data_IF_981936744144
#
_entry.id   IF_981936744144
#
_cell.length_a   1.000
_cell.length_b   1.000
_cell.length_c   1.000
_cell.angle_alpha   90.00
_cell.angle_beta   90.00
_cell.angle_gamma   90.00
#
_symmetry.space_group_name_H-M   'P 1'
#
loop_
_entity.id
_entity.type
_entity.pdbx_description
1 polymer ?
#
# COMPACT_ATOMS: atom_id res chain seq x y z
N UNK A 1 -5.67 -3.08 -8.65
CA UNK A 1 -5.08 -4.16 -7.56
C UNK A 1 -4.97 -5.17 -8.44
N UNK A 2 -3.60 -6.13 -7.81
CA UNK A 2 -3.79 -7.20 -8.67
C UNK A 2 -4.72 -8.00 -8.29
N UNK A 3 -5.18 -8.52 -9.24
CA UNK A 3 -6.32 -9.75 -8.48
C UNK A 3 -6.14 -11.34 -8.27
N UNK A 4 -4.92 -11.40 -8.35
CA UNK A 4 -4.29 -12.69 -7.57
C UNK A 4 -4.16 -12.49 -6.09
N UNK A 5 -3.38 -11.74 -6.01
CA UNK A 5 -3.09 -11.27 -4.67
C UNK A 5 -4.23 -10.66 -3.75
N UNK A 6 -5.45 -10.12 -4.41
CA UNK A 6 -6.50 -10.13 -3.57
C UNK A 6 -7.20 -10.73 -3.27
N UNK A 7 -7.18 -12.04 -3.78
CA UNK A 7 -7.66 -13.27 -4.16
C UNK A 7 -7.25 -14.15 -2.72
N UNK A 8 -5.87 -14.21 -3.13
CA UNK A 8 -4.95 -14.49 -1.76
C UNK A 8 -5.63 -14.05 -0.22
N UNK A 9 -5.75 -12.81 -0.09
CA UNK A 9 -5.59 -11.81 1.05
C UNK A 9 -7.22 -11.81 1.40
N UNK A 10 -7.81 -12.24 0.29
CA UNK A 10 -9.62 -12.35 0.77
C UNK A 10 -9.82 -13.74 1.00
N UNK A 11 -8.55 -15.08 1.24
CA UNK A 11 -9.50 -16.38 1.62
C UNK A 11 -9.91 -16.08 3.28
N UNK A 12 -9.26 -15.19 4.19
CA UNK A 12 -9.26 -14.41 5.24
C UNK A 12 -9.81 -13.38 5.50
N UNK A 13 -11.00 -13.07 4.64
CA UNK A 13 -11.41 -10.95 4.39
C UNK A 13 -11.71 -10.47 6.03
N UNK A 14 -12.17 -11.35 7.39
CA UNK A 14 -12.02 -10.53 8.21
C UNK A 14 -10.68 -9.92 9.19
N UNK A 15 -9.84 -10.65 8.40
CA UNK A 15 -8.00 -10.27 8.98
C UNK A 15 -7.54 -9.93 8.49
N UNK A 16 -8.02 -10.07 7.11
CA UNK A 16 -6.66 -8.61 6.03
C UNK A 16 -7.64 -7.29 6.19
N UNK A 17 -8.06 -6.88 6.82
CA UNK A 17 -8.25 -5.59 7.07
C UNK A 17 -7.72 -5.44 8.45
N UNK A 18 -7.24 -5.96 9.22
CA UNK A 18 -6.71 -5.81 10.65
C UNK A 18 -5.05 -5.28 10.42
N UNK A 19 -4.77 -6.10 9.37
CA UNK A 19 -3.10 -5.61 9.17
C UNK A 19 -2.83 -4.17 8.48
N UNK A 20 -3.93 -3.83 7.45
CA UNK A 20 -3.67 -2.74 6.84
C UNK A 20 -4.49 -1.53 7.96
N UNK A 21 -5.33 -2.07 8.53
CA UNK A 21 -5.94 -0.92 10.16
C UNK A 21 -4.38 -0.64 10.86
N UNK A 22 -3.60 -1.74 11.03
CA UNK A 22 -2.44 -1.04 12.16
C UNK A 22 -1.39 0.00 11.28
N UNK A 23 -1.47 -0.56 10.19
CA UNK A 23 -0.58 0.50 9.58
C UNK A 23 -1.32 1.97 9.19
N UNK A 24 -2.42 1.98 8.93
CA UNK A 24 -2.99 3.15 8.31
C UNK A 24 -3.03 4.03 10.22
N UNK A 25 -3.80 3.07 10.92
CA UNK A 25 -3.86 3.68 12.84
C UNK A 25 -2.84 4.43 12.97
N UNK A 26 -1.53 3.93 12.69
CA UNK A 26 0.06 4.61 13.29
C UNK A 26 0.21 4.93 12.42
N UNK A 27 0.02 5.24 11.53
CA UNK A 27 0.90 6.02 9.97
C UNK A 27 2.02 5.76 9.69
N UNK A 28 2.20 4.24 9.97
CA UNK A 28 3.20 3.55 9.51
C UNK A 28 4.57 3.19 10.24
N UNK A 29 4.42 4.24 11.49
CA UNK A 29 5.30 4.56 12.51
C UNK A 29 6.06 3.20 13.09
N UNK A 30 5.25 1.81 12.98
CA UNK A 30 5.90 0.47 13.69
C UNK A 30 6.58 -0.45 12.34
N UNK A 31 6.62 0.22 10.95
CA UNK A 31 6.51 -0.61 9.86
C UNK A 31 8.47 0.00 9.84
N UNK A 32 8.28 1.19 9.84
CA UNK A 32 10.10 2.10 9.29
C UNK A 32 10.50 2.45 10.75
N UNK A 33 12.16 2.76 10.35
CA UNK A 33 13.05 3.32 11.06
C UNK A 33 12.82 4.94 11.56
N UNK A 34 12.94 5.46 12.64
CA UNK A 34 12.35 6.74 13.33
C UNK A 34 12.63 7.71 11.70
N UNK A 35 13.79 7.87 11.08
CA UNK A 35 14.32 8.80 10.12
C UNK A 35 13.22 8.64 9.44
N UNK A 36 12.96 7.47 8.50
CA UNK A 36 12.19 7.21 7.11
C UNK A 36 10.39 7.68 7.44
N UNK A 37 10.05 7.42 8.57
CA UNK A 37 9.00 7.43 9.24
C UNK A 37 8.67 9.23 8.69
N UNK A 38 9.37 10.56 9.58
CA UNK A 38 9.42 11.50 8.91
C UNK A 38 9.16 11.60 7.59
N UNK A 39 10.35 11.32 6.90
CA UNK A 39 10.34 11.24 5.41
C UNK A 39 9.15 11.04 4.64
N UNK A 40 8.20 10.07 4.76
CA UNK A 40 7.26 9.13 4.39
C UNK A 40 5.96 10.64 5.49
N UNK A 41 6.15 10.98 6.03
CA UNK A 41 5.10 11.90 6.89
C UNK A 41 4.92 13.40 6.16
N UNK A 42 6.50 13.63 5.54
CA UNK A 42 6.50 14.97 4.66
C UNK A 42 5.96 14.86 3.57
N UNK A 43 6.21 13.12 2.60
CA UNK A 43 5.35 13.13 1.53
C UNK A 43 3.88 13.04 1.71
N UNK A 44 3.33 12.30 2.90
CA UNK A 44 1.33 12.20 2.83
C UNK A 44 0.92 13.66 2.99
N UNK A 45 2.06 14.14 3.98
CA UNK A 45 1.09 16.04 3.94
C UNK A 45 1.19 16.73 3.06
N UNK A 46 2.22 16.72 2.14
CA UNK A 46 2.71 17.11 0.88
C UNK A 46 1.66 16.96 -0.09
N UNK A 47 1.25 15.14 -0.38
CA UNK A 47 0.18 14.75 -1.21
C UNK A 47 -1.12 15.42 -0.78
N UNK A 48 -1.38 14.92 0.25
CA UNK A 48 -2.71 15.65 1.06
C UNK A 48 -3.28 17.05 0.14
N UNK A 49 -2.22 18.05 -0.12
CA UNK A 49 -2.50 19.24 -0.79
C UNK A 49 -2.56 18.89 -2.09
N UNK A 50 -1.45 18.58 -2.49
CA UNK A 50 -1.15 18.54 -4.22
C UNK A 50 -1.87 17.35 -5.21
N UNK A 51 -2.04 16.28 -4.64
CA UNK A 51 -2.36 14.76 -5.20
C UNK A 51 -3.73 14.31 -5.13
N UNK A 52 -3.62 14.04 -3.53
CA UNK A 52 -4.44 12.68 -3.24
C UNK A 52 -4.67 13.39 -1.74
N UNK A 53 -5.92 13.15 -0.77
CA UNK A 53 -6.23 12.97 1.14
C UNK A 53 -5.65 11.70 1.01
N UNK A 54 -5.54 10.67 0.30
CA UNK A 54 -5.44 9.19 0.95
C UNK A 54 -4.02 8.65 0.53
N UNK A 55 -2.74 9.51 -0.01
CA UNK A 55 -1.84 8.97 -0.18
C UNK A 55 -0.72 7.60 0.70
N UNK A 56 -1.56 7.65 1.77
CA UNK A 56 -1.37 6.62 2.99
C UNK A 56 -1.86 5.42 2.71
N UNK A 57 -2.95 5.41 1.64
CA UNK A 57 -3.79 3.86 1.10
C UNK A 57 -2.47 3.43 -0.28
N UNK A 58 -2.28 4.45 -0.69
CA UNK A 58 -1.03 3.89 -2.24
C UNK A 58 0.10 3.40 -1.42
N UNK A 59 0.73 4.19 -0.70
CA UNK A 59 1.76 3.30 0.20
C UNK A 59 1.46 2.27 1.27
N UNK A 60 0.65 1.49 1.61
CA UNK A 60 0.03 0.43 1.96
C UNK A 60 -0.12 -0.73 0.84
N UNK A 61 -0.60 -0.08 -0.41
CA UNK A 61 -0.42 -0.72 -1.62
C UNK A 61 1.02 -1.27 -2.25
N UNK A 62 2.04 -0.38 -2.20
CA UNK A 62 3.17 -0.47 -2.21
C UNK A 62 3.85 -1.41 -1.68
N UNK A 63 3.94 -1.48 -0.37
CA UNK A 63 4.44 -2.48 0.72
C UNK A 63 3.61 -3.72 0.21
N UNK A 64 2.66 -4.11 -0.02
CA UNK A 64 1.89 -5.29 -0.77
C UNK A 64 2.94 -5.09 -1.95
N UNK A 65 2.76 -4.50 -2.69
CA UNK A 65 2.97 -4.67 -4.15
C UNK A 65 4.85 -5.50 -4.24
N UNK A 66 5.38 -4.46 -3.47
CA UNK A 66 6.80 -4.84 -3.07
C UNK A 66 7.36 -6.47 -2.74
N UNK A 67 6.34 -6.73 -2.08
CA UNK A 67 6.47 -8.18 -1.20
C UNK A 67 5.64 -9.73 -2.00
N UNK A 68 4.63 -9.47 -3.11
CA UNK A 68 3.82 -9.89 -3.87
C UNK A 68 4.25 -11.10 -4.27
N UNK A 69 5.65 -11.41 -4.69
CA UNK A 69 6.25 -12.57 -5.36
C UNK A 69 6.12 -13.26 -3.91
N UNK A 70 6.79 -12.79 -3.04
CA UNK A 70 7.13 -13.57 -1.41
C UNK A 70 6.01 -14.53 -1.26
N UNK A 71 4.93 -13.52 -1.02
CA UNK A 71 3.36 -13.10 -0.47
C UNK A 71 2.65 -14.70 -1.08
N UNK A 72 2.88 -14.83 -2.63
CA UNK A 72 1.90 -15.33 -3.52
C UNK A 72 2.89 -17.28 -3.74
N UNK A 73 4.52 -16.82 -3.84
CA UNK A 73 5.30 -18.27 -4.43
C UNK A 73 5.16 -18.84 -3.13
N UNK A 74 5.16 -18.30 -2.00
CA UNK A 74 5.17 -19.13 -0.99
C UNK A 74 3.95 -19.58 0.54
N UNK A 75 2.42 -19.33 -0.83
CA UNK A 75 1.44 -19.73 -0.66
C UNK A 75 0.92 -19.06 1.07
N UNK A 76 1.32 -18.12 1.38
CA UNK A 76 1.04 -17.27 2.95
C UNK A 76 -0.26 -17.30 3.39
N UNK A 77 -0.22 -17.86 4.35
CA UNK A 77 -1.91 -17.52 5.01
C UNK A 77 -1.90 -16.11 5.91
N UNK A 78 -2.96 -16.10 6.19
CA UNK A 78 -2.97 -14.30 7.12
C UNK A 78 -1.99 -14.46 8.40
N UNK A 79 -1.97 -15.51 8.77
CA UNK A 79 -1.24 -15.71 10.14
C UNK A 79 0.09 -15.24 9.85
N UNK A 80 0.44 -16.12 8.76
CA UNK A 80 2.23 -15.53 8.21
C UNK A 80 2.44 -14.35 7.54
N UNK A 81 1.36 -13.88 6.86
CA UNK A 81 0.86 -12.24 6.42
C UNK A 81 1.87 -11.21 7.25
N UNK A 82 0.67 -11.63 8.60
CA UNK A 82 1.39 -10.73 9.60
C UNK A 82 2.40 -10.94 10.61
N UNK A 83 2.66 -12.26 10.43
CA UNK A 83 4.41 -12.13 11.05
C UNK A 83 5.73 -11.94 10.27
N UNK A 84 5.41 -12.13 8.69
CA UNK A 84 6.51 -11.67 8.12
C UNK A 84 6.65 -10.27 7.80
N UNK A 85 5.53 -9.21 8.14
CA UNK A 85 5.37 -7.78 8.25
C UNK A 85 5.97 -7.66 9.30
N UNK A 86 5.64 -8.28 10.87
CA UNK A 86 6.23 -8.30 11.71
C UNK A 86 7.48 -7.97 11.96
N UNK A 87 8.01 -9.34 11.44
CA UNK A 87 10.07 -9.00 11.00
C UNK A 87 10.19 -9.13 10.10
N UNK A 88 9.57 -7.80 9.24
CA UNK A 88 9.81 -6.70 7.91
C UNK A 88 9.94 -5.46 8.47
N UNK A 89 9.92 -5.10 9.55
CA UNK A 89 9.79 -4.20 10.39
C UNK A 89 11.07 -2.98 10.84
N UNK A 90 10.95 -2.10 10.35
CA UNK A 90 12.18 -1.36 9.76
C UNK A 90 12.89 -1.29 9.23
N UNK A 91 13.20 -3.06 8.41
CA UNK A 91 13.22 -3.22 7.14
C UNK A 91 13.32 -2.44 5.89
N UNK A 92 12.18 -1.87 5.53
CA UNK A 92 11.82 -1.42 4.16
C UNK A 92 12.34 -0.45 3.72
N UNK A 93 12.64 -0.38 2.23
CA UNK A 93 13.43 0.41 1.59
C UNK A 93 12.34 1.48 0.89
N UNK A 94 12.16 2.92 2.23
CA UNK A 94 11.35 3.49 1.70
C UNK A 94 11.10 4.48 0.74
N UNK A 95 12.21 4.97 0.00
CA UNK A 95 12.54 5.43 -1.26
C UNK A 95 12.02 4.34 -2.30
N UNK A 96 12.27 3.65 -2.50
CA UNK A 96 11.42 2.67 -3.31
C UNK A 96 9.74 2.09 -2.83
N UNK A 97 9.86 2.09 -2.20
CA UNK A 97 8.14 2.14 -1.76
C UNK A 97 7.79 3.64 -1.82
N UNK A 98 8.07 4.68 -1.70
CA UNK A 98 7.48 5.63 -2.39
C UNK A 98 7.51 6.17 -3.65
N UNK A 99 8.42 5.31 -4.81
CA UNK A 99 8.20 5.51 -5.80
C UNK A 99 7.12 4.81 -6.43
N UNK A 100 7.07 3.54 -6.07
CA UNK A 100 6.13 2.29 -6.04
C UNK A 100 4.38 3.33 -5.69
N UNK A 101 4.51 3.78 -4.63
CA UNK A 101 3.51 4.24 -4.35
C UNK A 101 2.95 5.28 -5.71
N UNK A 102 3.72 6.06 -6.04
CA UNK A 102 3.29 7.65 -6.57
C UNK A 102 3.19 7.14 -8.01
N UNK A 103 3.45 6.23 -8.64
CA UNK A 103 3.04 4.96 -9.75
C UNK A 103 1.84 4.49 -9.55
N UNK A 104 1.70 3.59 -8.49
CA UNK A 104 0.15 3.55 -8.26
C UNK A 104 -1.21 4.58 -7.99
N UNK A 105 -0.61 6.02 -7.69
CA UNK A 105 -1.18 7.11 -8.03
C UNK A 105 -1.31 7.35 -9.28
N UNK A 106 -0.72 7.45 -10.39
CA UNK A 106 -0.43 7.83 -11.12
C UNK A 106 -1.12 6.74 -11.94
N UNK A 107 -1.28 5.87 -12.06
CA UNK A 107 -1.98 4.82 -12.89
C UNK A 107 -3.36 4.91 -12.38
N UNK A 108 -3.87 4.84 -11.33
CA UNK A 108 -4.99 5.29 -10.94
C UNK A 108 -5.48 6.55 -11.51
N UNK A 109 -4.85 7.84 -10.78
CA UNK A 109 -5.24 8.83 -11.51
C UNK A 109 -5.90 9.22 -13.80
N UNK A 110 -5.28 8.07 -14.09
CA UNK A 110 -5.23 7.89 -15.38
C UNK A 110 -6.49 7.19 -15.73
N UNK A 111 -6.85 6.22 -14.87
CA UNK A 111 -7.57 5.02 -15.28
C UNK A 111 -8.98 6.22 -14.67
N UNK A 112 -9.12 6.93 -13.61
CA UNK A 112 -10.06 7.88 -13.24
C UNK A 112 -10.79 8.71 -14.50
N UNK A 113 -9.12 9.45 -15.11
CA UNK A 113 -9.78 10.16 -16.57
C UNK A 113 -10.01 9.77 -17.63
N UNK A 114 -9.81 8.46 -17.87
CA UNK A 114 -10.50 7.84 -18.86
C UNK A 114 -11.61 7.53 -18.71
N UNK A 115 -11.64 6.60 -17.49
CA UNK A 115 -13.73 6.74 -16.96
C UNK A 115 -14.29 7.67 -17.38
N UNK A 116 -13.97 8.89 -16.48
CA UNK A 116 -14.92 10.34 -16.97
C UNK A 116 -15.07 10.55 -18.07
N UNK A 117 -13.80 10.35 -19.38
CA UNK A 117 -13.77 10.87 -20.84
C UNK A 117 -15.32 9.54 -21.52
N UNK A 118 -15.57 8.70 -20.83
CA UNK A 118 -16.30 7.83 -21.49
C UNK A 118 -17.58 7.97 -21.18
N UNK A 119 -17.93 8.60 -19.57
CA UNK A 119 -19.23 8.91 -19.41
C UNK A 119 -19.21 10.47 -20.18
N UNK A 120 -17.96 11.36 -20.35
CA UNK A 120 -18.54 12.33 -20.95
C UNK A 120 -19.20 12.59 -22.83
N UNK A 121 -19.33 10.95 -23.43
CA UNK A 121 -19.17 10.49 -24.45
C UNK A 121 -20.36 10.18 -24.95
N UNK A 122 -21.80 9.66 -23.76
CA UNK A 122 -22.62 8.93 -23.79
C UNK A 122 -23.88 9.88 -23.21
#
# INVERSE_FOLDING_TARGET
MDPELYSQLMRNVDYSFVVFYRWLLLDFKRELQYSDVFQLWEVIWSAEVLCSRHFGLFFGLALLTQYREILIENDMDFTDVIKFFNEMAERHNVQELLTISREKLRSFQEIIRDLNKFNETT
#
